data_IF_918224916545
#
_entry.id   IF_918224916545
#
_cell.length_a   1.000
_cell.length_b   1.000
_cell.length_c   1.000
_cell.angle_alpha   90.00
_cell.angle_beta   90.00
_cell.angle_gamma   90.00
#
_symmetry.space_group_name_H-M   'P 1'
#
loop_
_entity.id
_entity.type
_entity.pdbx_description
1 polymer ?
#
# COMPACT_ATOMS: atom_id res chain seq x y z
N UNK A 1 1.91 6.66 -11.64
CA UNK A 1 0.95 7.38 -12.28
C UNK A 1 -0.84 7.60 -11.43
N UNK A 2 -1.49 7.08 -10.82
CA UNK A 2 -2.41 7.18 -10.16
C UNK A 2 -2.35 8.35 -8.93
N UNK A 3 -1.50 8.23 -7.94
CA UNK A 3 -1.36 9.56 -7.22
C UNK A 3 -0.94 10.49 -7.42
N UNK A 4 -0.05 10.10 -8.83
CA UNK A 4 0.59 11.38 -9.48
C UNK A 4 -0.59 12.57 -10.30
N UNK A 5 -1.33 11.19 -10.58
CA UNK A 5 -2.90 12.00 -11.24
C UNK A 5 -3.50 12.84 -10.05
N UNK A 6 -3.94 12.46 -9.10
CA UNK A 6 -4.38 12.62 -7.42
C UNK A 6 -3.86 14.30 -6.97
N UNK A 7 -2.82 14.59 -7.22
CA UNK A 7 -2.17 15.64 -7.24
C UNK A 7 -2.30 16.50 -8.16
N UNK A 8 -3.01 16.27 -9.36
CA UNK A 8 -2.81 17.44 -10.18
C UNK A 8 -4.70 17.86 -10.54
N UNK A 9 -5.27 16.81 -10.30
CA UNK A 9 -6.77 16.35 -11.00
C UNK A 9 -7.90 16.88 -9.44
N UNK A 10 -7.61 16.29 -8.45
CA UNK A 10 -8.28 16.03 -7.38
C UNK A 10 -8.42 17.34 -6.02
N UNK A 11 -9.72 17.88 -5.59
CA UNK A 11 -9.16 18.97 -4.78
C UNK A 11 -10.17 19.09 -3.48
N UNK A 12 -10.17 18.85 -2.29
CA UNK A 12 -9.01 18.59 -1.74
C UNK A 12 -8.63 17.64 -1.94
N UNK A 13 -7.08 17.73 -1.67
CA UNK A 13 -6.33 15.95 -1.58
C UNK A 13 -6.49 15.68 -0.39
N UNK A 14 -6.91 13.84 -0.33
CA UNK A 14 -6.83 12.95 0.29
C UNK A 14 -5.23 12.80 0.35
N UNK A 15 -4.59 12.90 -0.24
CA UNK A 15 -3.18 11.91 0.30
C UNK A 15 -2.06 13.44 -0.21
N UNK A 16 -0.95 14.46 0.64
CA UNK A 16 -0.44 15.12 -0.03
C UNK A 16 1.01 14.28 -0.74
N UNK A 17 1.25 14.25 -1.56
CA UNK A 17 2.00 13.94 -2.37
C UNK A 17 3.18 14.45 -3.43
N UNK A 18 3.76 15.61 -2.39
CA UNK A 18 4.60 16.04 -4.06
C UNK A 18 5.61 15.52 -4.71
N UNK A 19 6.46 14.37 -4.13
CA UNK A 19 7.08 13.49 -4.30
C UNK A 19 6.52 12.65 -5.66
N UNK A 20 4.90 12.60 -5.56
CA UNK A 20 4.66 11.42 -6.90
C UNK A 20 4.83 11.53 -8.01
N UNK A 21 4.70 12.87 -8.77
CA UNK A 21 5.16 13.50 -9.80
C UNK A 21 6.42 13.38 -10.02
N UNK A 22 7.29 14.13 -9.19
CA UNK A 22 8.75 14.33 -10.27
C UNK A 22 9.71 12.74 -9.88
N UNK A 23 9.31 11.54 -9.13
CA UNK A 23 9.33 10.39 -9.32
C UNK A 23 9.13 9.90 -10.53
N UNK A 24 7.84 9.87 -11.32
CA UNK A 24 7.82 9.52 -12.77
C UNK A 24 8.27 9.90 -13.40
N UNK A 25 9.29 10.84 -13.22
CA UNK A 25 10.09 11.78 -14.32
C UNK A 25 9.13 12.74 -15.29
N UNK A 26 9.54 13.52 -16.14
CA UNK A 26 9.12 14.36 -17.02
C UNK A 26 8.08 14.01 -18.26
N UNK A 27 8.45 12.89 -18.96
CA UNK A 27 7.44 11.56 -19.54
C UNK A 27 6.43 11.36 -19.05
N UNK A 28 6.29 11.06 -18.04
CA UNK A 28 4.89 10.45 -17.17
C UNK A 28 4.42 11.99 -16.57
N UNK A 29 5.20 13.01 -16.63
CA UNK A 29 4.14 14.19 -16.11
C UNK A 29 3.76 14.68 -17.49
N UNK A 30 4.28 14.87 -18.67
CA UNK A 30 3.68 15.00 -20.01
C UNK A 30 2.42 14.23 -20.18
N UNK A 31 2.67 12.89 -20.17
CA UNK A 31 1.66 11.94 -20.55
C UNK A 31 0.52 12.23 -19.68
N UNK A 32 0.74 12.58 -18.71
CA UNK A 32 -0.39 13.03 -17.42
C UNK A 32 -1.60 14.17 -17.96
N UNK A 33 -0.24 15.11 -18.38
CA UNK A 33 -1.48 16.40 -18.87
C UNK A 33 -1.56 15.76 -20.61
N UNK A 34 -1.88 15.02 -21.20
CA UNK A 34 -2.30 14.97 -22.58
C UNK A 34 -3.04 13.85 -22.53
N UNK A 35 -2.98 13.12 -21.22
CA UNK A 35 -4.04 12.47 -21.04
C UNK A 35 -5.03 12.45 -20.02
N UNK A 36 -5.15 13.61 -19.78
CA UNK A 36 -6.08 14.45 -18.35
C UNK A 36 -7.73 14.06 -19.03
N UNK A 37 -8.23 13.82 -19.57
CA UNK A 37 -9.45 13.42 -20.39
C UNK A 37 -9.73 11.84 -19.94
N UNK A 38 -9.01 10.92 -20.31
CA UNK A 38 -8.94 9.23 -19.95
C UNK A 38 -8.80 9.35 -18.78
N UNK A 39 -8.19 9.98 -17.60
CA UNK A 39 -8.07 10.19 -16.02
C UNK A 39 -8.94 10.17 -15.39
N UNK A 40 -9.79 11.21 -16.05
CA UNK A 40 -11.03 11.92 -15.28
C UNK A 40 -12.15 11.36 -15.46
N UNK A 41 -12.49 10.30 -16.53
CA UNK A 41 -13.96 9.14 -16.26
C UNK A 41 -14.04 8.55 -14.80
N UNK A 42 -15.54 8.19 -14.77
CA UNK A 42 -15.82 8.15 -13.44
C UNK A 42 -14.99 6.38 -13.26
N UNK A 43 -14.61 5.54 -14.13
CA UNK A 43 -14.15 4.23 -13.67
C UNK A 43 -12.50 4.65 -13.58
N UNK A 44 -11.37 5.58 -13.83
CA UNK A 44 -10.63 6.17 -13.84
C UNK A 44 -9.99 6.84 -12.22
N UNK A 45 -11.28 7.43 -12.06
CA UNK A 45 -11.62 8.31 -10.70
C UNK A 45 -11.37 7.56 -9.29
N UNK A 46 -12.58 6.24 -10.00
CA UNK A 46 -12.81 5.50 -8.65
C UNK A 46 -12.11 4.74 -8.24
N UNK A 47 -10.83 4.18 -9.57
CA UNK A 47 -9.63 3.02 -9.10
C UNK A 47 -8.54 4.68 -8.44
N UNK A 48 -8.09 5.81 -9.27
CA UNK A 48 -7.68 6.51 -8.35
C UNK A 48 -7.70 7.23 -7.01
N UNK A 49 -8.98 7.02 -6.51
CA UNK A 49 -9.73 7.42 -4.74
C UNK A 49 -8.87 6.11 -4.44
N UNK A 50 -9.35 4.91 -4.99
CA UNK A 50 -8.68 3.64 -4.35
C UNK A 50 -6.93 3.69 -3.48
N UNK A 51 -6.93 3.53 -5.13
CA UNK A 51 -4.93 3.67 -5.14
C UNK A 51 -4.71 4.87 -4.26
N UNK A 52 -5.12 6.01 -3.86
CA UNK A 52 -4.72 7.33 -3.06
C UNK A 52 -5.14 7.11 -1.29
N UNK A 53 -5.99 6.59 -1.41
CA UNK A 53 -6.39 6.30 0.59
C UNK A 53 -5.96 5.17 1.00
N UNK A 54 -5.66 3.97 0.04
CA UNK A 54 -4.85 3.16 0.87
C UNK A 54 -3.75 3.57 1.31
N UNK A 55 -2.92 4.34 0.54
CA UNK A 55 -1.56 5.07 1.31
C UNK A 55 -2.06 5.55 2.11
N UNK A 56 -3.25 6.31 2.43
CA UNK A 56 -3.47 7.90 3.36
C UNK A 56 -3.97 7.08 4.28
N UNK A 57 -4.59 5.60 4.48
CA UNK A 57 -4.95 4.77 5.75
C UNK A 57 -3.66 4.51 6.02
N UNK A 58 -2.80 3.70 5.45
CA UNK A 58 -1.39 3.52 5.99
C UNK A 58 -0.83 4.49 6.58
N UNK A 59 -0.42 5.62 6.21
CA UNK A 59 -0.04 6.69 7.20
C UNK A 59 -0.37 7.04 8.27
N UNK A 60 -1.87 6.91 8.12
CA UNK A 60 -3.26 7.62 9.46
C UNK A 60 -2.40 6.26 10.48
N UNK A 61 -2.65 4.97 10.01
CA UNK A 61 -2.05 4.11 10.65
C UNK A 61 -1.05 3.84 11.23
N UNK A 62 0.26 4.60 10.75
CA UNK A 62 1.55 4.80 10.98
C UNK A 62 1.48 5.85 12.38
N UNK A 63 0.85 7.17 11.96
CA UNK A 63 -0.07 7.67 13.41
C UNK A 63 -0.18 7.18 14.65
N UNK A 64 -0.83 6.09 14.46
CA UNK A 64 -1.68 5.91 15.74
C UNK A 64 -0.52 4.59 16.25
N UNK A 65 0.07 4.22 15.37
CA UNK A 65 1.26 3.01 16.07
C UNK A 65 2.34 3.73 16.45
N UNK A 66 2.79 4.74 16.20
CA UNK A 66 3.69 5.97 16.65
C UNK A 66 3.51 6.15 17.78
N UNK A 67 2.20 6.77 17.87
CA UNK A 67 1.29 6.86 19.68
C UNK A 67 1.59 5.49 20.30
N UNK A 68 1.90 4.32 19.89
CA UNK A 68 1.71 3.15 20.56
C UNK A 68 3.14 2.58 20.90
N UNK A 69 3.99 3.59 20.65
CA UNK A 69 5.64 3.54 20.55
C UNK A 69 6.17 2.69 19.50
N UNK A 70 5.92 2.39 18.54
CA UNK A 70 6.14 2.61 17.13
C UNK A 70 7.58 3.28 16.64
N UNK A 71 8.63 2.41 16.39
CA UNK A 71 9.46 2.79 16.03
C UNK A 71 10.38 2.45 14.73
N UNK A 72 9.79 1.87 14.12
CA UNK A 72 10.44 1.19 12.46
C UNK A 72 8.90 1.22 11.81
N UNK A 73 9.16 1.24 10.23
CA UNK A 73 8.40 1.54 9.51
C UNK A 73 8.68 0.46 8.52
N UNK A 74 8.07 -1.06 8.34
CA UNK A 74 8.47 -1.45 7.37
C UNK A 74 7.40 -1.15 6.25
N UNK A 75 7.81 -1.16 4.59
CA UNK A 75 6.96 -0.68 3.36
C UNK A 75 6.96 -2.14 2.95
N UNK A 76 6.50 -3.26 2.33
CA UNK A 76 6.44 -4.05 1.74
C UNK A 76 6.03 -4.20 0.65
N UNK A 77 7.38 -4.31 -0.42
CA UNK A 77 6.75 -3.78 -1.91
C UNK A 77 6.53 -2.43 -2.26
N UNK A 78 7.62 -1.86 -1.83
CA UNK A 78 7.89 -0.32 -1.51
C UNK A 78 7.46 0.36 -3.03
N UNK A 79 8.26 -0.47 -4.37
CA UNK A 79 7.91 0.13 -5.82
C UNK A 79 8.09 1.21 -5.83
N UNK A 80 7.31 2.07 -6.07
CA UNK A 80 7.71 3.81 -6.10
C UNK A 80 6.89 4.63 -4.88
N UNK A 81 6.67 4.20 -3.79
CA UNK A 81 6.27 4.29 -2.46
C UNK A 81 7.29 6.08 -2.18
N UNK A 82 6.58 6.52 -1.65
CA UNK A 82 7.23 8.25 -1.52
C UNK A 82 7.28 8.63 0.09
N UNK A 83 6.58 7.47 1.16
CA UNK A 83 6.52 7.73 2.33
C UNK A 83 7.56 8.50 2.68
N UNK A 84 9.12 7.82 2.73
CA UNK A 84 10.08 7.41 3.10
C UNK A 84 10.46 8.86 3.03
N UNK A 85 10.59 9.69 1.67
CA UNK A 85 11.20 10.67 1.15
C UNK A 85 10.44 12.22 1.55
N UNK A 86 9.39 11.71 2.23
CA UNK A 86 8.47 13.03 3.14
C UNK A 86 7.66 12.86 4.47
N UNK A 87 8.32 11.79 5.13
CA UNK A 87 8.44 11.31 6.69
C UNK A 87 7.75 12.68 7.01
N UNK A 88 7.12 12.85 7.62
CA UNK A 88 6.63 13.83 8.73
C UNK A 88 7.00 13.69 10.34
N UNK A 89 7.66 12.24 10.41
CA UNK A 89 8.71 11.91 11.53
C UNK A 89 10.03 11.94 11.16
N UNK A 90 10.22 12.47 10.71
CA UNK A 90 12.09 12.42 9.88
C UNK A 90 12.71 13.24 11.60
N UNK A 91 12.16 14.08 12.16
CA UNK A 91 13.11 14.77 13.46
C UNK A 91 12.41 13.59 14.87
N UNK A 92 11.90 12.35 14.60
CA UNK A 92 11.37 11.12 15.39
C UNK A 92 12.89 10.19 14.72
N UNK A 93 12.61 9.40 16.12
CA UNK A 93 13.50 7.79 15.84
C UNK A 93 13.26 6.42 14.43
N UNK A 94 11.86 7.23 14.26
CA UNK A 94 11.48 6.50 12.86
C UNK A 94 12.55 6.10 11.98
N UNK A 95 12.86 4.78 12.02
CA UNK A 95 13.16 4.23 11.16
C UNK A 95 12.41 3.60 9.78
N UNK A 96 12.59 4.36 8.72
CA UNK A 96 12.15 3.13 7.41
C UNK A 96 12.22 2.08 6.56
N UNK A 97 11.84 1.56 6.52
CA UNK A 97 12.89 0.06 6.03
C UNK A 97 11.84 -0.19 4.44
N UNK A 98 12.64 -0.08 3.29
CA UNK A 98 11.58 -0.48 2.19
C UNK A 98 12.07 -1.83 1.69
N UNK A 99 11.23 -2.64 1.59
CA UNK A 99 11.45 -4.54 0.92
C UNK A 99 10.86 -4.20 -0.25
N UNK A 100 11.49 -4.45 -1.27
CA UNK A 100 11.15 -4.80 -2.28
C UNK A 100 12.20 -5.71 -3.18
N UNK A 101 11.79 -6.52 -4.30
CA UNK A 101 12.77 -7.50 -5.58
C UNK A 101 14.04 -6.47 -5.46
N UNK A 102 15.24 -6.89 -5.53
CA UNK A 102 16.88 -6.00 -6.03
C UNK A 102 16.33 -4.86 -7.21
N UNK A 103 15.75 -5.69 -8.57
CA UNK A 103 15.93 -4.71 -9.64
C UNK A 103 14.99 -3.48 -9.34
N UNK A 104 13.53 -3.88 -8.91
CA UNK A 104 12.59 -2.98 -8.59
C UNK A 104 13.47 -1.98 -7.89
N UNK A 105 13.88 -2.29 -6.73
CA UNK A 105 14.76 -1.26 -5.71
C UNK A 105 15.77 -0.38 -6.69
N UNK A 106 16.63 -0.93 -7.26
CA UNK A 106 17.10 -0.36 -8.38
C UNK A 106 16.84 0.62 -9.51
N UNK A 107 15.97 0.30 -9.96
CA UNK A 107 15.17 1.40 -10.57
C UNK A 107 14.29 2.48 -9.99
N UNK A 108 14.07 2.06 -8.65
CA UNK A 108 13.67 3.31 -7.60
C UNK A 108 14.92 4.36 -7.21
N UNK A 109 16.02 3.89 -7.23
CA UNK A 109 17.24 4.38 -6.37
C UNK A 109 17.43 5.24 -7.98
N UNK A 110 17.74 4.76 -9.47
CA UNK A 110 17.61 5.24 -10.52
C UNK A 110 16.55 6.69 -10.46
N UNK A 111 15.10 6.58 -10.28
CA UNK A 111 14.64 7.18 -10.38
C UNK A 111 14.61 8.71 -9.46
N UNK A 112 15.01 8.18 -8.25
CA UNK A 112 14.83 9.42 -7.00
C UNK A 112 16.48 9.68 -7.54
N UNK A 113 17.42 9.39 -7.99
CA UNK A 113 18.52 10.56 -8.11
C UNK A 113 18.16 11.30 -9.67
N UNK A 114 17.48 10.58 -10.65
CA UNK A 114 16.86 11.21 -11.96
C UNK A 114 15.79 12.95 -11.60
N UNK A 115 15.08 12.53 -10.42
CA UNK A 115 13.99 13.81 -9.76
C UNK A 115 14.98 14.90 -8.81
N UNK A 116 16.15 14.31 -8.53
CA UNK A 116 17.07 15.20 -7.56
C UNK A 116 16.65 14.60 -6.09
N UNK A 117 15.38 13.75 -5.81
CA UNK A 117 15.31 13.60 -4.46
C UNK A 117 16.72 12.89 -3.64
N UNK A 118 16.94 13.86 -2.55
CA UNK A 118 17.74 13.12 -1.60
C UNK A 118 17.20 11.79 -0.78
N UNK A 119 17.72 10.93 -0.58
CA UNK A 119 17.77 9.82 0.73
C UNK A 119 17.98 10.01 2.09
N UNK A 120 16.57 10.56 2.95
CA UNK A 120 17.02 10.85 4.13
C UNK A 120 18.31 9.38 4.77
N UNK A 121 18.75 9.81 5.74
CA UNK A 121 19.37 8.64 7.06
C UNK A 121 18.35 8.00 7.59
N UNK A 122 16.95 8.28 7.93
CA UNK A 122 16.31 7.51 8.45
C UNK A 122 15.72 5.92 7.54
N UNK A 123 16.25 5.99 5.88
CA UNK A 123 15.69 5.02 5.31
C UNK A 123 16.66 3.86 4.81
N UNK A 124 16.57 3.05 5.03
CA UNK A 124 16.65 1.60 4.70
C UNK A 124 16.13 0.54 3.54
N UNK A 125 17.32 0.54 2.69
CA UNK A 125 17.02 -0.18 1.79
C UNK A 125 16.92 -2.08 2.05
N UNK A 126 15.98 -2.89 1.70
CA UNK A 126 16.56 -3.89 2.48
C UNK A 126 16.09 -4.92 0.92
N UNK A 127 16.27 -5.23 0.05
CA UNK A 127 16.30 -6.12 -1.35
C UNK A 127 16.54 -7.21 -0.97
N UNK A 128 14.97 -7.89 -1.02
CA UNK A 128 14.41 -9.46 -0.72
C UNK A 128 13.99 -10.33 -2.11
N UNK A 129 14.43 -10.52 -2.51
CA UNK A 129 13.87 -12.32 -3.65
C UNK A 129 13.43 -13.16 -2.88
N UNK A 130 12.36 -13.26 -2.53
CA UNK A 130 10.82 -14.02 -2.00
C UNK A 130 11.06 -15.75 -2.62
N UNK A 131 11.68 -15.60 -3.67
CA UNK A 131 11.86 -17.15 -4.41
C UNK A 131 13.60 -17.55 -3.61
N UNK A 132 14.58 -16.65 -2.82
CA UNK A 132 15.79 -17.25 -2.69
C UNK A 132 15.59 -17.17 -0.72
N UNK A 133 15.17 -16.03 -0.39
CA UNK A 133 15.40 -15.94 0.61
C UNK A 133 14.00 -15.30 1.62
N UNK A 134 13.80 -15.43 2.88
CA UNK A 134 12.66 -14.96 3.69
C UNK A 134 13.04 -13.76 4.11
N UNK A 135 11.45 -12.79 4.19
CA UNK A 135 11.98 -11.59 4.68
C UNK A 135 12.61 -10.89 5.98
N UNK A 136 12.37 -12.18 7.08
CA UNK A 136 12.93 -12.15 8.26
C UNK A 136 14.52 -12.04 7.56
N UNK A 137 14.90 -13.34 6.68
CA UNK A 137 16.83 -13.07 6.50
C UNK A 137 16.80 -11.33 5.78
N UNK A 138 16.13 -11.19 4.85
CA UNK A 138 16.56 -9.70 4.41
C UNK A 138 16.00 -8.47 5.31
N UNK A 139 15.27 -8.55 6.16
CA UNK A 139 15.40 -7.53 7.29
C UNK A 139 16.42 -7.76 8.66
N UNK A 140 16.91 -8.69 8.64
CA UNK A 140 17.85 -9.07 9.43
C UNK A 140 19.66 -8.29 9.09
N UNK A 141 19.69 -8.53 7.47
CA UNK A 141 20.84 -7.61 6.76
C UNK A 141 20.43 -6.38 6.82
N UNK A 142 19.38 -5.88 6.59
CA UNK A 142 18.89 -4.50 7.07
C UNK A 142 19.30 -3.86 8.48
N UNK A 143 20.32 -4.65 9.44
CA UNK A 143 20.00 -4.59 10.68
C UNK A 143 18.34 -4.23 11.57
N UNK A 144 17.43 -4.58 11.09
CA UNK A 144 16.18 -4.48 11.80
C UNK A 144 16.03 -5.19 12.96
N UNK A 145 15.07 -4.36 13.97
CA UNK A 145 15.73 -5.01 15.37
C UNK A 145 13.84 -5.49 15.58
N UNK A 146 13.98 -6.59 15.69
CA UNK A 146 12.92 -7.45 16.32
C UNK A 146 12.00 -7.32 17.36
N UNK A 147 13.03 -6.65 17.97
CA UNK A 147 12.39 -6.50 19.94
C UNK A 147 12.19 -4.71 19.64
N UNK A 148 11.62 -4.09 18.74
CA UNK A 148 11.31 -2.74 18.57
C UNK A 148 9.59 -2.69 17.99
N UNK A 149 9.15 -1.94 18.30
CA UNK A 149 7.47 -1.67 17.82
C UNK A 149 7.15 -1.48 16.37
N UNK A 150 7.23 -2.12 15.41
CA UNK A 150 6.99 -1.48 14.09
C UNK A 150 5.43 -1.88 13.45
N UNK A 151 5.49 -1.10 13.02
CA UNK A 151 4.21 -1.13 11.46
C UNK A 151 5.06 -1.87 10.31
N UNK A 152 4.23 -2.51 9.51
CA UNK A 152 4.49 -3.06 8.42
C UNK A 152 2.96 -2.61 7.44
N UNK A 153 3.21 -1.87 6.03
CA UNK A 153 2.42 -1.94 5.16
C UNK A 153 2.42 -2.51 4.24
N UNK A 154 1.38 -3.02 3.53
CA UNK A 154 1.76 -4.05 1.99
C UNK A 154 0.89 -4.02 1.68
N UNK A 155 0.98 -2.64 0.57
CA UNK A 155 -0.03 -2.27 -0.76
C UNK A 155 0.05 -2.22 -1.80
N UNK A 156 -0.66 -3.38 -2.61
CA UNK A 156 -1.21 -3.21 -3.83
C UNK A 156 -0.30 -4.48 -4.45
N UNK A 157 0.13 -5.22 -3.57
CA UNK A 157 0.79 -6.47 -3.35
C UNK A 157 0.03 -7.82 -3.22
N UNK A 158 -0.46 -8.20 -1.87
CA UNK A 158 -0.96 -9.16 -1.64
C UNK A 158 -2.07 -10.09 -2.37
N UNK A 159 -2.78 -9.09 -3.52
CA UNK A 159 -4.02 -10.21 -4.38
C UNK A 159 -2.74 -10.95 -5.51
N UNK A 160 -1.52 -10.76 -5.46
CA UNK A 160 -0.52 -11.44 -6.22
C UNK A 160 0.21 -12.23 -5.98
N UNK A 161 0.40 -12.91 -4.44
CA UNK A 161 0.91 -13.67 -3.47
C UNK A 161 0.14 -14.77 -3.60
N UNK A 162 0.89 -16.03 -3.46
CA UNK A 162 0.21 -17.38 -2.94
C UNK A 162 0.31 -16.97 -1.46
N UNK A 163 -1.14 -18.20 -0.79
CA UNK A 163 -1.77 -18.01 0.24
C UNK A 163 -0.14 -18.31 1.46
N UNK A 164 0.63 -18.90 1.28
CA UNK A 164 1.87 -19.33 2.13
C UNK A 164 2.70 -17.96 2.04
N UNK A 165 3.08 -17.41 0.78
CA UNK A 165 3.81 -16.43 1.34
C UNK A 165 3.22 -15.79 2.09
N UNK A 166 2.11 -15.28 2.21
CA UNK A 166 0.86 -14.39 2.58
C UNK A 166 1.12 -14.55 4.75
N UNK A 167 0.94 -15.73 4.59
CA UNK A 167 0.44 -16.62 5.80
C UNK A 167 2.18 -16.48 6.18
N UNK A 168 2.93 -16.78 5.78
CA UNK A 168 4.03 -16.60 6.63
C UNK A 168 4.83 -15.27 6.79
N UNK A 169 4.58 -14.11 5.90
CA UNK A 169 4.58 -12.76 6.42
C UNK A 169 3.76 -12.67 7.29
N UNK A 170 2.58 -12.78 7.54
CA UNK A 170 1.68 -12.30 8.53
C UNK A 170 1.93 -13.05 9.83
N UNK A 171 2.36 -14.05 9.38
CA UNK A 171 3.46 -14.63 10.53
C UNK A 171 4.18 -14.12 11.40
N UNK A 172 5.20 -13.59 10.47
CA UNK A 172 6.33 -12.62 11.19
C UNK A 172 6.31 -11.46 11.73
N UNK A 173 5.16 -10.50 11.54
CA UNK A 173 4.10 -9.86 12.06
C UNK A 173 3.56 -10.14 13.31
N UNK A 174 3.08 -10.77 13.48
CA UNK A 174 2.38 -12.19 14.52
C UNK A 174 3.55 -12.27 15.42
N UNK A 175 4.92 -12.39 15.28
CA UNK A 175 6.11 -12.71 16.43
C UNK A 175 6.65 -11.47 16.66
N UNK A 176 6.01 -10.18 16.64
CA UNK A 176 6.65 -8.71 16.94
C UNK A 176 6.05 -8.69 18.03
N UNK A 177 6.99 -7.61 18.59
CA UNK A 177 6.33 -7.13 19.78
C UNK A 177 4.74 -6.30 20.41
N UNK A 178 4.38 -6.51 21.21
CA UNK A 178 3.03 -5.87 21.20
C UNK A 178 2.72 -4.29 21.11
N UNK A 179 1.99 -3.90 20.21
CA UNK A 179 1.48 -2.58 19.81
C UNK A 179 2.52 -2.57 18.44
N UNK A 180 3.28 -3.66 17.58
CA UNK A 180 3.13 -3.89 16.23
C UNK A 180 1.84 -4.13 15.51
N UNK A 181 1.94 -4.26 14.15
CA UNK A 181 0.88 -4.29 13.54
C UNK A 181 1.15 -4.21 11.73
N UNK A 182 0.24 -4.46 11.13
CA UNK A 182 0.04 -4.71 9.72
C UNK A 182 -0.88 -3.50 8.99
N UNK A 183 -0.90 -3.00 8.26
CA UNK A 183 -1.73 -2.43 6.95
C UNK A 183 -1.87 -2.84 6.14
N UNK A 184 -2.45 -3.53 5.17
CA UNK A 184 -2.52 -3.86 3.66
C UNK A 184 -4.05 -4.06 2.75
N UNK A 185 -3.96 -3.44 2.11
CA UNK A 185 -5.16 -4.23 0.92
C UNK A 185 -5.03 -5.56 0.24
N UNK A 186 -6.11 -6.13 0.34
CA UNK A 186 -6.89 -6.96 -0.36
C UNK A 186 -8.00 -7.53 -1.46
N UNK A 187 -7.95 -8.24 -2.30
CA UNK A 187 -9.42 -8.57 -2.70
C UNK A 187 -10.62 -9.59 -2.31
N UNK A 188 -11.82 -9.39 -2.54
CA UNK A 188 -12.73 -10.07 -2.21
C UNK A 188 -12.63 -11.34 -3.45
N UNK A 189 -13.17 -12.56 -3.22
CA UNK A 189 -12.82 -13.32 -4.01
C UNK A 189 -14.45 -12.90 -5.45
N UNK A 190 -14.46 -13.02 -6.38
CA UNK A 190 -15.56 -13.12 -7.50
C UNK A 190 -16.89 -13.37 -7.01
N UNK A 191 -17.04 -14.30 -6.35
CA UNK A 191 -18.20 -14.57 -5.89
C UNK A 191 -19.06 -14.03 -5.11
N UNK A 192 -18.28 -12.57 -4.48
CA UNK A 192 -18.78 -12.36 -3.48
C UNK A 192 -19.07 -10.32 -3.89
N UNK A 193 -19.02 -10.52 -5.43
CA UNK A 193 -19.12 -9.21 -5.99
C UNK A 193 -20.46 -9.39 -6.53
N UNK A 194 -21.09 -8.43 -7.12
CA UNK A 194 -22.39 -8.17 -7.52
C UNK A 194 -21.84 -8.73 -9.20
N UNK A 195 -23.45 -8.30 -9.98
CA UNK A 195 -23.23 -8.44 -11.31
C UNK A 195 -22.13 -7.89 -11.70
N UNK A 196 -22.56 -6.67 -11.93
CA UNK A 196 -21.72 -5.34 -12.30
C UNK A 196 -20.17 -5.54 -11.90
N UNK A 197 -19.92 -5.66 -11.03
CA UNK A 197 -18.85 -6.11 -10.21
C UNK A 197 -17.78 -7.35 -10.74
N UNK A 198 -18.31 -8.39 -11.02
CA UNK A 198 -17.85 -9.38 -11.79
C UNK A 198 -17.38 -8.99 -13.23
N UNK A 199 -18.74 -8.32 -14.13
CA UNK A 199 -18.00 -8.01 -15.40
C UNK A 199 -16.57 -6.89 -15.35
N UNK A 200 -16.90 -5.85 -14.34
CA UNK A 200 -15.73 -5.15 -14.26
C UNK A 200 -14.41 -5.76 -13.91
N UNK A 201 -14.73 -6.75 -12.85
CA UNK A 201 -13.24 -7.93 -12.18
C UNK A 201 -12.54 -8.64 -13.57
N UNK A 202 -13.74 -9.10 -14.06
CA UNK A 202 -13.13 -9.75 -15.26
C UNK A 202 -12.48 -9.19 -16.41
N UNK A 203 -12.53 -7.93 -16.52
CA UNK A 203 -12.02 -6.89 -17.27
C UNK A 203 -10.48 -6.54 -16.76
N UNK A 204 -10.29 -5.98 -15.30
CA UNK A 204 -9.54 -5.62 -15.13
C UNK A 204 -8.94 -6.94 -14.60
N UNK A 205 -8.86 -8.43 -14.18
CA UNK A 205 -8.09 -9.68 -14.26
C UNK A 205 -7.35 -10.23 -15.67
N UNK A 206 -8.35 -9.87 -16.53
CA UNK A 206 -7.61 -9.86 -18.16
C UNK A 206 -6.63 -9.04 -18.32
N UNK A 207 -6.56 -7.89 -17.78
CA UNK A 207 -5.35 -6.82 -18.03
C UNK A 207 -4.23 -7.27 -17.13
N UNK A 208 -4.66 -7.45 -16.23
CA UNK A 208 -3.10 -7.61 -15.12
C UNK A 208 -2.36 -8.70 -15.52
N UNK A 209 -3.31 -9.98 -15.65
CA UNK A 209 -2.71 -11.06 -16.55
C UNK A 209 -2.06 -11.15 -17.55
N UNK A 210 -2.59 -10.16 -18.72
CA UNK A 210 -2.06 -9.92 -19.92
C UNK A 210 -0.56 -9.00 -19.36
N UNK A 211 -0.40 -8.25 -18.86
CA UNK A 211 0.80 -7.69 -18.01
C UNK A 211 1.85 -8.43 -17.68
N UNK A 212 1.54 -10.26 -17.06
CA UNK A 212 2.39 -11.31 -16.01
C UNK A 212 2.18 -11.04 -14.74
N UNK A 213 0.73 -10.65 -14.47
CA UNK A 213 0.77 -10.57 -12.88
C UNK A 213 -0.28 -10.65 -12.81
N UNK A 214 -1.29 -12.08 -12.58
CA UNK A 214 -2.59 -12.37 -12.60
C UNK A 214 -2.53 -12.54 -10.95
N UNK A 215 -4.20 -11.85 -10.32
CA UNK A 215 -4.22 -12.16 -9.32
C UNK A 215 -4.36 -13.79 -8.99
N UNK A 216 -4.12 -13.88 -7.87
CA UNK A 216 -4.20 -15.14 -7.24
C UNK A 216 -4.59 -15.51 -6.30
N UNK A 217 -4.88 -14.11 -5.03
CA UNK A 217 -5.04 -14.57 -3.42
C UNK A 217 -6.25 -13.92 -3.41
N UNK A 218 -7.67 -14.44 -3.26
CA UNK A 218 -8.73 -13.41 -2.35
C UNK A 218 -8.93 -14.24 -1.02
N UNK A 219 -9.85 -13.34 -0.30
CA UNK A 219 -10.08 -13.17 1.26
C UNK A 219 -11.63 -13.02 1.06
N UNK A 220 -12.40 -14.15 1.74
CA UNK A 220 -13.72 -13.12 2.36
C UNK A 220 -12.99 -12.77 3.39
N UNK A 221 -13.75 -11.29 3.97
CA UNK A 221 -13.54 -10.69 4.89
C UNK A 221 -13.70 -10.88 6.54
N UNK A 222 -14.57 -11.74 6.77
CA UNK A 222 -14.73 -12.37 8.29
C UNK A 222 -13.68 -13.50 8.52
N UNK A 223 -13.39 -14.31 7.33
CA UNK A 223 -12.59 -15.22 7.32
C UNK A 223 -11.20 -15.12 7.33
N UNK A 224 -10.70 -14.06 6.66
CA UNK A 224 -9.59 -13.22 6.78
C UNK A 224 -9.85 -12.59 8.59
N UNK A 225 -10.34 -11.83 9.16
CA UNK A 225 -10.81 -11.12 10.40
C UNK A 225 -10.48 -12.37 11.28
N UNK A 226 -11.14 -13.32 11.29
CA UNK A 226 -10.98 -15.04 12.21
C UNK A 226 -9.46 -15.36 12.06
N UNK A 227 -8.53 -15.91 10.85
CA UNK A 227 -7.40 -16.04 10.44
C UNK A 227 -6.60 -14.95 11.33
N UNK A 228 -6.59 -13.36 11.21
CA UNK A 228 -5.71 -12.53 12.07
C UNK A 228 -5.79 -12.59 13.40
N UNK A 229 -6.80 -13.14 13.75
CA UNK A 229 -7.42 -13.35 15.29
C UNK A 229 -6.90 -14.68 15.79
N UNK A 230 -6.75 -15.58 14.86
CA UNK A 230 -6.45 -17.07 15.42
C UNK A 230 -4.90 -16.51 15.45
N UNK A 231 -3.84 -16.16 14.95
CA UNK A 231 -2.65 -15.83 15.02
C UNK A 231 -2.29 -14.39 15.97
N UNK A 232 -3.19 -14.13 16.54
CA UNK A 232 -2.63 -13.19 18.17
C UNK A 232 -3.22 -11.48 17.76
N UNK A 233 -3.29 -11.15 16.71
CA UNK A 233 -4.11 -9.92 16.50
C UNK A 233 -5.25 -9.63 17.47
N UNK A 234 -5.33 -8.58 18.30
CA UNK A 234 -5.86 -8.30 19.03
C UNK A 234 -7.28 -7.29 18.63
N UNK A 235 -6.35 -6.18 17.61
CA UNK A 235 -7.12 -5.26 16.90
C UNK A 235 -7.18 -5.36 15.67
N UNK A 236 -8.51 -5.58 14.56
CA UNK A 236 -8.63 -5.53 13.54
C UNK A 236 -9.81 -4.70 12.99
N UNK A 237 -9.18 -3.86 11.66
CA UNK A 237 -9.86 -3.19 11.30
C UNK A 237 -10.44 -3.49 10.07
N UNK A 238 -11.57 -3.59 9.38
CA UNK A 238 -11.71 -3.93 7.55
C UNK A 238 -12.57 -2.88 7.31
N UNK A 239 -12.18 -2.47 6.40
CA UNK A 239 -12.48 -1.51 5.90
C UNK A 239 -12.88 -1.57 3.78
N UNK A 240 -14.20 -2.14 3.45
CA UNK A 240 -14.61 -1.63 2.14
C UNK A 240 -15.43 -0.19 2.02
N UNK A 241 -15.61 -0.29 0.70
CA UNK A 241 -16.19 1.18 0.12
C UNK A 241 -16.64 2.24 0.93
N UNK A 242 -17.40 1.55 1.69
CA UNK A 242 -18.90 2.67 2.75
C UNK A 242 -17.81 3.06 3.72
N UNK A 243 -17.37 2.57 4.08
CA UNK A 243 -16.49 2.81 5.45
C UNK A 243 -15.23 3.75 5.50
N UNK A 244 -14.37 3.47 4.03
CA UNK A 244 -13.29 4.13 3.37
C UNK A 244 -14.25 5.74 2.57
N UNK A 245 -15.44 5.68 2.17
CA UNK A 245 -16.36 6.76 1.38
C UNK A 245 -16.83 7.90 3.28
N UNK A 246 -17.12 7.17 4.02
CA UNK A 246 -17.68 7.48 5.38
C UNK A 246 -16.45 8.64 6.51
N UNK A 247 -15.38 7.94 5.69
CA UNK A 247 -13.62 8.18 6.48
C UNK A 247 -13.21 9.19 5.56
N UNK A 248 -12.85 8.81 4.62
CA UNK A 248 -12.29 9.94 3.49
C UNK A 248 -13.04 10.75 2.54
N UNK A 249 -14.37 10.46 1.99
CA UNK A 249 -14.41 11.05 1.54
C UNK A 249 -15.75 11.81 1.28
N UNK A 250 -16.19 11.78 2.71
CA UNK A 250 -17.24 12.63 2.97
C UNK A 250 -17.35 14.05 2.49
N UNK A 251 -18.58 14.78 1.95
CA UNK A 251 -18.66 16.03 1.66
C UNK A 251 -17.90 16.65 0.47
N UNK A 252 -17.33 15.85 -0.11
CA UNK A 252 -16.31 16.43 -1.41
C UNK A 252 -17.47 17.08 -2.35
N UNK A 253 -16.57 18.53 -2.82
CA UNK A 253 -17.72 19.07 -3.66
C UNK A 253 -17.06 18.29 -5.45
N UNK A 254 -15.87 17.95 -5.43
CA UNK A 254 -15.49 17.30 -6.65
C UNK A 254 -15.97 15.80 -6.89
N UNK A 255 -16.66 15.30 -6.15
CA UNK A 255 -17.34 13.73 -5.46
C UNK A 255 -16.53 12.68 -6.00
N UNK A 256 -15.63 12.84 -5.74
CA UNK A 256 -14.08 11.69 -5.71
C UNK A 256 -14.63 10.72 -4.52
N UNK A 257 -14.36 9.55 -4.77
CA UNK A 257 -15.16 8.38 -4.28
C UNK A 257 -14.30 7.04 -4.76
N UNK A 258 -14.12 6.29 -3.61
CA UNK A 258 -14.00 5.14 -3.89
C UNK A 258 -15.67 4.37 -4.05
N UNK A 259 -15.55 3.31 -5.51
CA UNK A 259 -16.78 2.40 -5.90
C UNK A 259 -16.16 1.12 -6.35
N UNK A 260 -17.32 0.01 -5.94
CA UNK A 260 -16.70 -1.36 -5.80
C UNK A 260 -16.81 -1.94 -4.60
N UNK A 261 -16.79 -3.40 -4.52
CA UNK A 261 -16.75 -3.78 -3.42
C UNK A 261 -15.44 -4.72 -3.55
N UNK A 262 -14.75 -4.89 -4.92
CA UNK A 262 -13.64 -5.39 -4.84
C UNK A 262 -12.35 -5.60 -3.87
N UNK A 263 -12.15 -3.93 -3.90
CA UNK A 263 -10.31 -3.97 -3.15
C UNK A 263 -10.97 -3.33 -1.59
N UNK A 264 -10.60 -3.82 -0.82
CA UNK A 264 -11.03 -3.31 1.01
C UNK A 264 -9.57 -2.99 1.51
N UNK A 265 -9.55 -2.54 2.69
CA UNK A 265 -8.47 -2.11 3.52
C UNK A 265 -8.45 -2.81 4.66
N UNK A 266 -7.32 -3.37 5.85
CA UNK A 266 -7.14 -4.68 6.08
C UNK A 266 -6.07 -3.64 7.34
N UNK A 267 -6.32 -3.32 8.44
CA UNK A 267 -5.03 -3.17 9.45
C UNK A 267 -5.65 -4.54 10.63
N UNK A 268 -4.03 -4.52 11.37
CA UNK A 268 -4.21 -5.60 12.43
C UNK A 268 -3.18 -5.40 12.91
N UNK A 269 -3.25 -4.96 14.36
CA UNK A 269 -2.06 -5.34 15.85
C UNK A 269 -2.20 -5.80 16.78
N UNK A 270 -1.22 -6.22 17.75
CA UNK A 270 -0.56 -7.01 18.34
C UNK A 270 -1.15 -6.69 19.70
#
# INVERSE_FOLDING_TARGET
>A
MRRAAHQVLDSPRVLDDPIALPILGPQAAAQLQSERGKLDIPVARYFRAFMVVRSRYAEDELARAIGRGASQYVILGAGLDTFAYRNPYAESALRVFEVDYPATQAWKLERLAAAGIAIPASVTFAPVDFERQSLADGLAQANFRRNAVTLFSWLGVTPYLTREAMTATIAFVAAMPKGSGVVFDYAVPRSSLSFLGRLAFDRLASRVSSAGEPFQLFFEPDALAAQLTSMGFQSIEDLGADQINARYFKNRADKLRVRGQLGRLMSASL
#
